data_IF_549333710053
#
_entry.id   IF_549333710053
#
_cell.length_a   1.000
_cell.length_b   1.000
_cell.length_c   1.000
_cell.angle_alpha   90.00
_cell.angle_beta   90.00
_cell.angle_gamma   90.00
#
_symmetry.space_group_name_H-M   'P 1'
#
loop_
_entity.id
_entity.type
_entity.pdbx_description
1 polymer ?
#
# COMPACT_ATOMS: atom_id res chain seq x y z
N UNK A 1 -13.68 -10.75 10.69
CA UNK A 1 -12.00 -10.41 10.60
C UNK A 1 -11.58 -10.85 8.86
N UNK A 2 -12.19 -12.07 8.94
CA UNK A 2 -11.67 -12.11 7.26
C UNK A 2 -12.30 -11.12 6.20
N UNK A 3 -13.32 -10.43 6.17
CA UNK A 3 -13.81 -8.80 5.66
C UNK A 3 -13.22 -7.71 5.72
N UNK A 4 -12.24 -7.52 7.15
CA UNK A 4 -11.40 -6.38 7.78
C UNK A 4 -10.10 -6.68 6.66
N UNK A 5 -10.00 -7.75 6.75
CA UNK A 5 -8.58 -8.23 6.40
C UNK A 5 -8.64 -7.89 4.81
N UNK A 6 -9.51 -8.45 4.01
CA UNK A 6 -9.91 -8.41 2.57
C UNK A 6 -10.24 -6.62 2.40
N UNK A 7 -10.56 -6.08 2.76
CA UNK A 7 -10.26 -4.54 2.95
C UNK A 7 -9.24 -3.81 2.99
N UNK A 8 -8.40 -4.49 3.88
CA UNK A 8 -7.08 -3.58 3.97
C UNK A 8 -6.53 -4.38 2.71
N UNK A 9 -6.15 -5.36 2.22
CA UNK A 9 -5.55 -5.85 1.35
C UNK A 9 -6.10 -5.02 -0.09
N UNK A 10 -7.34 -5.32 -0.09
CA UNK A 10 -7.84 -3.90 -1.65
C UNK A 10 -6.96 -2.53 -1.33
N UNK A 11 -7.43 -2.09 -0.15
CA UNK A 11 -6.78 -0.62 -0.12
C UNK A 11 -5.52 -0.76 -0.36
N UNK A 12 -4.62 -1.37 0.48
CA UNK A 12 -3.51 -1.77 0.27
C UNK A 12 -2.75 -1.36 -0.56
N UNK A 13 -2.90 -1.99 -1.74
CA UNK A 13 -3.35 -2.84 -3.34
C UNK A 13 -3.53 -1.42 -4.15
N UNK A 14 -4.61 -0.79 -4.08
CA UNK A 14 -5.31 0.20 -4.84
C UNK A 14 -4.96 1.62 -4.55
N UNK A 15 -4.49 2.00 -3.16
CA UNK A 15 -3.71 3.00 -2.57
C UNK A 15 -2.80 3.71 -3.42
N UNK A 16 -1.33 2.33 -3.18
CA UNK A 16 -0.37 2.76 -4.15
C UNK A 16 -1.03 3.45 -5.47
N UNK A 17 -1.54 2.85 -6.69
CA UNK A 17 -1.89 2.86 -7.44
C UNK A 17 -2.21 4.48 -7.78
N UNK A 18 -3.40 4.65 -6.67
CA UNK A 18 -3.92 6.10 -7.21
C UNK A 18 -2.86 6.77 -6.71
N UNK A 19 -2.26 6.91 -5.70
CA UNK A 19 -0.71 7.50 -5.62
C UNK A 19 -0.41 8.32 -6.49
N UNK A 20 0.65 6.82 -7.20
CA UNK A 20 0.98 6.91 -8.59
C UNK A 20 0.45 7.82 -9.83
N UNK A 21 -1.30 7.49 -9.97
CA UNK A 21 -1.77 8.16 -10.88
C UNK A 21 -2.07 9.24 -10.75
N UNK A 22 -2.36 10.36 -9.42
CA UNK A 22 -2.30 11.36 -9.21
C UNK A 22 -0.77 12.11 -9.09
N UNK A 23 -0.16 11.25 -8.48
CA UNK A 23 1.43 11.76 -8.34
C UNK A 23 2.08 11.82 -9.87
N UNK A 24 1.36 11.31 -11.02
CA UNK A 24 2.33 11.05 -11.96
C UNK A 24 2.99 11.85 -12.72
N UNK A 25 2.36 13.35 -12.65
CA UNK A 25 3.17 14.60 -13.31
C UNK A 25 4.33 14.93 -12.19
N UNK A 26 4.19 14.82 -11.08
CA UNK A 26 5.21 15.37 -9.99
C UNK A 26 6.49 14.32 -9.67
N UNK A 27 6.57 13.08 -10.71
CA UNK A 27 8.19 12.72 -10.51
C UNK A 27 8.33 12.57 -11.92
N UNK A 28 10.20 12.24 -11.97
CA UNK A 28 10.78 12.37 -13.27
C UNK A 28 10.21 10.74 -13.74
N UNK A 29 9.95 11.01 -15.00
CA UNK A 29 9.14 10.00 -16.03
C UNK A 29 9.97 8.61 -15.20
N UNK A 30 11.29 8.41 -15.41
CA UNK A 30 11.71 7.24 -14.74
C UNK A 30 11.56 6.89 -13.60
N UNK A 31 10.83 7.27 -12.79
CA UNK A 31 10.35 7.02 -11.30
C UNK A 31 9.45 6.74 -11.14
N UNK A 32 8.28 7.15 -12.25
CA UNK A 32 6.98 6.78 -12.18
C UNK A 32 6.95 5.56 -13.16
N UNK A 33 7.54 5.29 -14.35
CA UNK A 33 8.28 4.15 -14.99
C UNK A 33 8.48 2.91 -13.85
N UNK A 34 9.49 3.14 -13.27
CA UNK A 34 9.60 2.03 -11.95
C UNK A 34 8.83 1.64 -11.20
N UNK A 35 8.07 2.76 -10.82
CA UNK A 35 6.59 2.48 -9.63
C UNK A 35 5.34 1.49 -10.31
N UNK A 36 5.63 1.79 -11.65
CA UNK A 36 4.50 1.42 -12.62
C UNK A 36 4.87 -0.34 -13.32
N UNK A 37 6.45 -0.34 -13.24
CA UNK A 37 7.26 -1.14 -13.79
C UNK A 37 6.90 -2.79 -12.18
N UNK A 38 7.31 -1.97 -11.30
CA UNK A 38 7.03 -2.82 -9.58
C UNK A 38 5.47 -3.41 -9.61
N UNK A 39 4.20 -2.39 -9.71
CA UNK A 39 2.83 -2.86 -9.90
C UNK A 39 2.70 -3.52 -10.73
N UNK A 40 2.75 -3.67 -11.68
CA UNK A 40 2.73 -4.65 -12.96
C UNK A 40 3.18 -5.44 -12.69
N UNK A 41 4.19 -6.12 -12.59
CA UNK A 41 5.02 -6.99 -12.10
C UNK A 41 4.14 -7.54 -10.86
N UNK A 42 4.19 -6.71 -9.78
CA UNK A 42 3.84 -7.48 -8.44
C UNK A 42 2.25 -8.11 -8.80
N UNK A 43 1.57 -7.26 -9.43
CA UNK A 43 0.16 -7.96 -9.66
C UNK A 43 -0.20 -9.24 -11.20
N UNK A 44 1.26 -9.26 -11.47
CA UNK A 44 0.97 -10.46 -12.83
C UNK A 44 1.26 -11.76 -12.31
N UNK A 45 1.12 -12.09 -11.10
CA UNK A 45 1.34 -13.13 -10.42
C UNK A 45 0.74 -13.83 -9.77
N UNK A 46 -0.55 -14.81 -10.27
CA UNK A 46 -1.90 -15.27 -10.01
C UNK A 46 -1.05 -16.17 -8.92
N UNK A 47 -1.68 -15.74 -7.41
CA UNK A 47 -1.63 -16.98 -6.62
C UNK A 47 -3.43 -17.36 -6.91
N UNK A 48 -2.50 -19.06 -7.03
CA UNK A 48 -3.67 -19.71 -7.18
C UNK A 48 -4.03 -19.96 -5.78
N UNK A 49 -3.97 -19.80 -4.40
CA UNK A 49 -4.64 -20.00 -3.20
C UNK A 49 -5.53 -19.23 -3.20
N UNK A 50 -6.07 -19.72 -1.99
CA UNK A 50 -7.50 -18.87 -1.31
C UNK A 50 -7.42 -17.78 -1.33
N UNK A 51 -6.08 -17.25 -1.28
CA UNK A 51 -5.83 -15.61 -0.08
C UNK A 51 -5.02 -15.25 -1.18
N UNK A 52 -5.79 -14.33 -2.67
CA UNK A 52 -5.28 -14.02 -3.71
C UNK A 52 -4.16 -12.59 -3.29
N UNK A 53 -4.07 -11.90 -2.31
CA UNK A 53 -3.36 -10.73 -2.54
C UNK A 53 -2.40 -11.02 -1.11
N UNK A 54 -2.25 -12.40 -0.76
CA UNK A 54 -1.51 -11.85 0.16
C UNK A 54 0.05 -11.88 0.02
N UNK A 55 0.40 -10.82 0.89
CA UNK A 55 1.70 -9.99 0.67
C UNK A 55 1.85 -9.03 -0.54
N UNK A 56 0.60 -8.76 -1.07
CA UNK A 56 0.68 -7.16 -2.15
C UNK A 56 0.77 -6.48 -1.51
N UNK A 57 -0.02 -5.95 -0.55
CA UNK A 57 0.08 -4.79 0.88
C UNK A 57 1.79 -4.32 0.95
N UNK A 58 2.29 -5.14 1.43
CA UNK A 58 3.94 -5.16 1.61
C UNK A 58 4.40 -4.35 0.45
N UNK A 59 4.47 -5.70 -0.92
CA UNK A 59 4.74 -5.13 -1.84
C UNK A 59 4.95 -3.79 -2.66
N UNK A 60 3.46 -3.08 -2.46
CA UNK A 60 3.17 -1.99 -3.09
C UNK A 60 3.27 -0.81 -2.29
N UNK A 61 3.06 -0.78 -1.10
CA UNK A 61 3.53 0.12 -0.20
C UNK A 61 5.05 0.74 -0.13
N UNK A 62 6.17 -0.64 0.11
CA UNK A 62 7.12 -0.26 -0.36
C UNK A 62 7.82 0.07 -1.10
N UNK A 63 7.33 0.26 -2.11
CA UNK A 63 7.98 0.99 -3.39
C UNK A 63 8.18 2.60 -3.38
N UNK A 64 9.21 2.27 -3.81
CA UNK A 64 9.53 3.44 -3.50
C UNK A 64 9.56 4.94 -3.57
N UNK A 65 9.14 5.05 -4.81
CA UNK A 65 8.61 6.50 -5.43
C UNK A 65 7.25 6.62 -5.17
N UNK A 66 6.12 5.58 -4.13
CA UNK A 66 4.61 5.61 -3.47
C UNK A 66 5.35 6.90 -2.39
N UNK A 67 6.00 6.41 -1.40
CA UNK A 67 6.52 6.60 -0.17
C UNK A 67 6.95 8.33 -0.28
N UNK A 68 7.78 8.85 -1.60
CA UNK A 68 8.23 10.23 -2.40
C UNK A 68 7.12 10.85 -1.94
N UNK A 69 5.86 10.39 -3.33
CA UNK A 69 4.74 10.90 -3.83
C UNK A 69 4.30 11.31 -2.07
N UNK A 70 3.77 10.14 -1.10
CA UNK A 70 3.24 10.70 -0.22
C UNK A 70 3.89 11.49 0.71
N UNK A 71 5.45 11.59 0.64
CA UNK A 71 5.72 13.21 1.31
C UNK A 71 5.85 14.35 0.81
N UNK A 72 6.16 14.39 -0.51
CA UNK A 72 5.51 15.59 -1.37
C UNK A 72 4.16 16.07 -1.22
N UNK A 73 3.43 15.19 -0.26
CA UNK A 73 1.85 15.58 -0.08
C UNK A 73 1.84 16.06 1.20
N UNK A 74 2.74 15.49 2.19
CA UNK A 74 2.99 15.72 3.58
C UNK A 74 3.52 17.03 4.02
N UNK A 75 4.32 17.97 2.35
CA UNK A 75 3.98 19.35 2.99
C UNK A 75 2.90 20.20 3.26
N UNK A 76 2.15 19.52 2.78
CA UNK A 76 0.82 19.81 3.80
C UNK A 76 0.42 19.97 5.75
N UNK A 77 0.44 20.30 5.74
CA UNK A 77 0.62 20.08 7.81
C UNK A 77 -0.83 19.29 8.19
N UNK A 78 -2.15 19.05 7.30
CA UNK A 78 -3.19 18.66 7.24
C UNK A 78 -2.56 17.32 7.58
N UNK A 79 -2.21 16.66 5.99
CA UNK A 79 -2.28 15.55 5.41
C UNK A 79 -1.27 14.89 6.22
N UNK A 80 -0.11 15.50 6.79
CA UNK A 80 1.17 14.92 7.67
C UNK A 80 0.29 14.32 8.56
N UNK A 81 -0.18 15.29 9.70
CA UNK A 81 -0.88 14.99 10.45
C UNK A 81 -1.79 13.79 10.71
N UNK A 82 -2.88 13.63 9.29
CA UNK A 82 -3.65 12.53 9.20
C UNK A 82 -2.74 11.43 9.09
N UNK A 83 -1.81 11.31 8.11
CA UNK A 83 -1.37 10.14 7.85
C UNK A 83 -0.59 9.88 8.90
N UNK A 84 0.34 10.66 9.65
CA UNK A 84 0.63 10.17 10.94
C UNK A 84 -0.07 9.18 12.17
N UNK A 85 -1.65 10.43 11.72
CA UNK A 85 -2.80 9.13 12.91
C UNK A 85 -3.02 8.15 12.32
N UNK A 86 -2.92 7.90 11.10
CA UNK A 86 -3.53 6.58 10.86
C UNK A 86 -2.67 5.86 11.08
N UNK A 87 -1.20 5.38 11.85
CA UNK A 87 -0.21 4.64 11.81
C UNK A 87 -0.42 4.12 13.14
N UNK A 88 -0.82 4.61 14.33
CA UNK A 88 -0.90 3.67 15.31
C UNK A 88 -2.19 2.80 15.28
N UNK A 89 -3.15 2.98 14.80
CA UNK A 89 -4.48 2.45 14.77
C UNK A 89 -4.11 1.13 13.32
N UNK A 90 -3.38 1.47 12.49
CA UNK A 90 -3.32 0.79 11.56
C UNK A 90 -2.37 -0.76 12.23
N UNK A 91 -1.73 0.25 12.97
CA UNK A 91 -0.31 -1.22 13.83
C UNK A 91 -1.30 -1.96 14.48
N UNK A 92 -1.90 -1.07 15.35
CA UNK A 92 -3.10 -2.23 16.55
C UNK A 92 -3.48 -3.09 15.65
N UNK A 93 -4.17 -2.52 14.53
CA UNK A 93 -5.37 -3.84 13.92
C UNK A 93 -4.31 -4.77 13.10
N UNK A 94 -3.32 -4.75 12.44
CA UNK A 94 -2.55 -5.65 12.35
C UNK A 94 -1.59 -6.71 13.10
N UNK A 95 -1.18 -5.98 14.38
CA UNK A 95 -0.90 -6.25 15.77
C UNK A 95 -2.39 -7.74 16.52
N UNK A 96 -3.12 -7.38 15.93
CA UNK A 96 -4.66 -8.17 15.91
C UNK A 96 -4.58 -8.95 15.57
N UNK A 97 -4.88 -8.75 14.10
CA UNK A 97 -5.11 -9.74 12.88
C UNK A 97 -3.80 -10.94 13.08
N UNK A 98 -2.87 -10.14 13.43
CA UNK A 98 -1.52 -11.17 13.82
C UNK A 98 -1.64 -12.76 14.55
N UNK A 99 -1.69 -11.65 15.81
CA UNK A 99 -2.02 -12.37 16.55
C UNK A 99 -3.04 -13.51 16.69
N UNK A 100 -4.51 -13.24 16.00
CA UNK A 100 -5.33 -13.92 15.90
C UNK A 100 -5.61 -15.00 14.81
N UNK A 101 -4.22 -15.34 14.09
CA UNK A 101 -3.73 -16.46 13.38
C UNK A 101 -4.73 -16.05 11.54
N UNK A 102 -4.75 -14.85 11.81
CA UNK A 102 -5.68 -14.38 10.53
C UNK A 102 -4.28 -13.66 9.39
N UNK A 103 -3.64 -13.63 9.80
CA UNK A 103 -2.37 -13.59 8.60
C UNK A 103 -1.13 -14.56 9.00
N UNK A 104 -1.81 -15.59 8.54
CA UNK A 104 -1.01 -17.38 8.07
C UNK A 104 -0.01 -16.79 7.54
N UNK A 105 1.51 -17.65 8.17
CA UNK A 105 2.49 -17.45 6.79
C UNK A 105 2.48 -17.61 5.74
#
# INVERSE_FOLDING_TARGET
MVVVKNLLDITFTTLPIVVLIVGWKRLPLHYSLFAAAVMVFSLSFPLLNITPLTSQPRYMMAAFPVIVLLALWGKRPRFDQFFMSLGPPLLVLNTVLFVSHYWVA
#
